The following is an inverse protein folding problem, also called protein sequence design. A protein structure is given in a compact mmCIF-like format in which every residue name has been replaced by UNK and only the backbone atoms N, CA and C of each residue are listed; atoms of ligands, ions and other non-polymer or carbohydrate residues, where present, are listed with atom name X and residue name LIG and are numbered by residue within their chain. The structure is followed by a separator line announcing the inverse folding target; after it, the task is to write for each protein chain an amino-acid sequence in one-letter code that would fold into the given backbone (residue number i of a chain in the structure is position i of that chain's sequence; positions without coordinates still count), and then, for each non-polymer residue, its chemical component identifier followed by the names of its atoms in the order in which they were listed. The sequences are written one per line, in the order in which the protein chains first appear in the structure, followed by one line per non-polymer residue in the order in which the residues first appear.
data_IF_555692124796
#
_entry.id   IF_555692124796
#
_cell.length_a   1.000
_cell.length_b   1.000
_cell.length_c   1.000
_cell.angle_alpha   90.00
_cell.angle_beta   90.00
_cell.angle_gamma   90.00
#
_symmetry.space_group_name_H-M   'P 1'
#
loop_
_entity.id
_entity.type
_entity.pdbx_description
1 polymer ?
#
# COMPACT_ATOMS: atom_id res chain seq x y z
N UNK A 1 6.76 -37.06 -6.28
CA UNK A 1 6.75 -37.29 -4.74
C UNK A 1 6.15 -36.17 -4.10
N UNK A 2 4.84 -35.85 -3.49
CA UNK A 2 4.30 -34.55 -3.34
C UNK A 2 5.25 -34.16 -1.82
N UNK A 3 5.12 -32.92 -2.09
CA UNK A 3 5.82 -32.28 -0.96
C UNK A 3 4.54 -31.35 0.02
N UNK A 4 3.93 -31.99 0.23
CA UNK A 4 2.63 -31.72 0.94
C UNK A 4 2.85 -32.08 2.34
N UNK A 5 3.73 -31.77 2.76
CA UNK A 5 4.27 -31.87 4.60
C UNK A 5 5.00 -30.53 4.99
N UNK A 6 4.09 -29.51 4.80
CA UNK A 6 4.53 -28.17 5.75
C UNK A 6 3.68 -27.60 6.89
N UNK A 7 3.37 -28.32 7.54
CA UNK A 7 2.95 -27.91 9.01
C UNK A 7 1.45 -26.71 8.69
N UNK A 8 0.79 -27.88 9.32
CA UNK A 8 -0.77 -27.13 9.35
C UNK A 8 -0.66 -25.94 10.34
N UNK A 9 -0.48 -24.84 10.40
CA UNK A 9 -0.89 -24.13 11.59
C UNK A 9 -2.24 -24.01 11.22
N UNK A 10 -3.14 -24.53 12.00
CA UNK A 10 -4.82 -24.49 12.42
C UNK A 10 -5.13 -23.02 12.08
N UNK A 11 -5.43 -22.30 11.14
CA UNK A 11 -5.92 -20.98 11.23
C UNK A 11 -7.35 -21.13 11.27
N UNK A 12 -7.79 -20.89 12.62
CA UNK A 12 -9.24 -20.87 13.11
C UNK A 12 -9.53 -19.49 12.21
N UNK A 13 -10.88 -19.88 10.87
CA UNK A 13 -11.17 -18.48 10.66
C UNK A 13 -12.77 -17.82 11.75
N UNK A 14 -13.08 -17.15 11.80
CA UNK A 14 -13.75 -16.31 12.80
C UNK A 14 -14.97 -16.27 12.02
N UNK A 15 -16.15 -16.73 12.29
CA UNK A 15 -17.19 -16.23 11.75
C UNK A 15 -17.65 -14.92 11.48
N UNK A 16 -18.73 -14.46 10.72
CA UNK A 16 -18.97 -12.92 10.57
C UNK A 16 -19.65 -12.76 11.56
N UNK A 17 -20.56 -13.09 12.85
CA UNK A 17 -21.02 -13.06 13.93
C UNK A 17 -19.82 -12.86 15.44
N UNK A 18 -18.46 -12.99 14.65
CA UNK A 18 -17.70 -13.22 15.90
C UNK A 18 -17.22 -12.18 15.99
N UNK A 19 -17.38 -10.97 15.42
CA UNK A 19 -16.71 -9.72 14.77
C UNK A 19 -17.74 -8.12 15.39
N UNK A 20 -17.43 -8.02 16.18
CA UNK A 20 -18.15 -6.16 15.84
C UNK A 20 -17.77 -5.27 14.70
N UNK A 21 -18.80 -5.23 13.93
CA UNK A 21 -18.59 -4.55 12.38
C UNK A 21 -17.90 -3.18 12.93
N UNK A 22 -17.03 -2.92 12.30
CA UNK A 22 -16.07 -1.16 12.12
C UNK A 22 -15.58 -1.36 13.44
N UNK A 23 -15.31 -2.32 14.56
CA UNK A 23 -14.13 -2.07 15.32
C UNK A 23 -12.65 -2.06 15.44
N UNK A 24 -11.96 -0.89 15.47
CA UNK A 24 -10.78 -1.56 15.50
C UNK A 24 -10.10 -0.32 16.83
N UNK A 25 -9.19 -1.12 17.50
CA UNK A 25 -8.65 -2.72 17.21
C UNK A 25 -9.56 -3.62 17.27
N UNK A 26 -9.35 -5.02 16.59
CA UNK A 26 -10.33 -5.80 16.45
C UNK A 26 -11.20 -6.25 17.99
N UNK A 27 -12.04 -5.89 17.91
CA UNK A 27 -13.02 -6.72 19.45
C UNK A 27 -14.18 -8.27 18.97
N UNK A 28 -13.98 -8.68 19.65
CA UNK A 28 -14.75 -9.85 19.57
C UNK A 28 -16.46 -9.60 20.64
N UNK A 29 -17.15 -10.17 19.83
CA UNK A 29 -18.63 -10.15 20.06
C UNK A 29 -19.12 -10.84 21.41
N UNK A 30 -19.14 -9.97 22.58
CA UNK A 30 -19.27 -10.74 23.84
C UNK A 30 -20.20 -11.70 23.79
N UNK A 31 -21.72 -11.99 23.25
CA UNK A 31 -22.57 -12.77 23.35
C UNK A 31 -22.35 -14.37 22.40
N UNK A 32 -21.42 -13.98 21.30
CA UNK A 32 -20.77 -15.03 20.37
C UNK A 32 -19.89 -15.50 21.13
N UNK A 33 -18.75 -15.06 21.45
CA UNK A 33 -17.98 -14.82 22.42
C UNK A 33 -17.77 -16.25 23.49
N UNK A 34 -19.22 -15.87 24.61
CA UNK A 34 -19.75 -16.47 25.46
C UNK A 34 -19.88 -17.68 25.41
N UNK A 35 -20.68 -18.36 23.95
CA UNK A 35 -21.10 -19.82 23.65
C UNK A 35 -20.26 -20.52 22.74
N UNK A 36 -19.13 -20.02 22.08
CA UNK A 36 -18.09 -20.29 21.30
C UNK A 36 -17.52 -21.87 21.70
N UNK A 37 -17.31 -22.38 20.71
CA UNK A 37 -16.31 -23.39 21.16
C UNK A 37 -15.04 -23.03 21.85
N UNK A 38 -14.26 -23.84 22.76
CA UNK A 38 -13.36 -23.20 23.21
C UNK A 38 -12.22 -23.17 22.39
N UNK A 39 -11.96 -23.70 21.33
CA UNK A 39 -11.43 -23.35 20.10
C UNK A 39 -10.94 -21.93 19.63
N UNK A 40 -12.47 -21.85 18.97
CA UNK A 40 -12.59 -20.36 18.80
C UNK A 40 -12.82 -19.13 19.92
N UNK A 41 -13.05 -19.69 21.23
CA UNK A 41 -12.77 -18.46 22.16
C UNK A 41 -11.08 -18.09 21.86
N UNK A 42 -10.17 -19.34 22.72
CA UNK A 42 -9.02 -18.96 22.43
C UNK A 42 -8.59 -18.31 21.13
N UNK A 43 -9.14 -18.67 20.02
CA UNK A 43 -8.53 -17.54 18.86
C UNK A 43 -8.76 -16.61 19.13
N UNK A 44 -10.01 -16.21 19.14
CA UNK A 44 -10.87 -14.79 19.15
C UNK A 44 -9.81 -13.82 20.46
N UNK A 45 -9.95 -14.26 21.34
CA UNK A 45 -8.64 -14.05 22.91
C UNK A 45 -7.56 -13.68 22.16
N UNK A 46 -6.71 -14.98 21.55
CA UNK A 46 -5.60 -14.21 21.05
C UNK A 46 -5.63 -13.00 19.67
N UNK A 47 -6.16 -12.80 18.80
CA UNK A 47 -5.97 -11.73 18.32
C UNK A 47 -6.84 -10.48 18.82
N UNK A 48 -7.27 -10.29 20.02
CA UNK A 48 -7.90 -9.39 20.73
C UNK A 48 -6.62 -8.84 21.29
N UNK A 49 -6.07 -9.98 22.03
CA UNK A 49 -4.40 -9.62 22.55
C UNK A 49 -3.40 -8.86 21.75
N UNK A 50 -3.09 -9.73 20.71
CA UNK A 50 -2.27 -9.35 19.95
C UNK A 50 -2.33 -8.17 18.67
N UNK A 51 -3.53 -7.83 18.66
CA UNK A 51 -4.05 -6.52 18.43
C UNK A 51 -3.48 -5.47 19.16
N UNK A 52 -3.70 -5.39 20.36
CA UNK A 52 -3.47 -4.70 21.58
C UNK A 52 -2.24 -4.36 22.00
N UNK A 53 -1.00 -5.26 22.26
CA UNK A 53 -0.25 -5.57 22.66
C UNK A 53 0.89 -7.03 21.77
N UNK A 54 2.18 -6.33 21.87
CA UNK A 54 3.47 -6.72 21.12
C UNK A 54 4.38 -7.17 21.63
N UNK A 55 5.41 -7.88 21.73
CA UNK A 55 6.40 -8.13 21.72
C UNK A 55 7.52 -7.06 22.28
N UNK A 56 7.88 -6.68 23.02
CA UNK A 56 8.95 -5.22 23.34
C UNK A 56 9.91 -5.54 22.79
N UNK A 57 10.37 -6.64 22.37
CA UNK A 57 11.93 -7.03 21.33
C UNK A 57 11.52 -6.30 19.36
N UNK A 58 10.43 -5.54 19.46
CA UNK A 58 9.71 -5.20 18.24
C UNK A 58 9.68 -3.67 18.18
N UNK A 59 8.97 -2.93 19.12
CA UNK A 59 8.64 -1.80 19.31
C UNK A 59 9.41 -1.12 20.55
N UNK A 60 9.81 -1.68 21.59
CA UNK A 60 10.41 -1.19 22.69
C UNK A 60 11.99 -0.82 22.67
N UNK A 61 12.44 0.03 22.91
CA UNK A 61 13.79 0.45 23.09
C UNK A 61 14.30 -0.23 23.93
N UNK A 62 15.64 -0.97 24.34
CA UNK A 62 16.45 -1.89 24.47
C UNK A 62 17.81 -0.98 25.37
N UNK A 63 18.28 -0.95 26.60
CA UNK A 63 19.03 -0.43 27.61
C UNK A 63 20.10 -1.49 27.34
N UNK A 64 20.99 -1.97 27.09
CA UNK A 64 21.97 -2.68 27.20
C UNK A 64 23.09 -2.47 28.40
N UNK A 65 22.98 -1.31 28.78
CA UNK A 65 23.61 -0.64 30.73
C UNK A 65 22.66 -1.07 31.51
N UNK A 66 22.00 -1.27 31.42
CA UNK A 66 20.63 -1.21 32.69
C UNK A 66 20.10 -2.52 32.48
N UNK A 67 20.23 -3.48 31.19
CA UNK A 67 19.74 -4.80 30.85
C UNK A 67 18.02 -4.86 30.74
N UNK A 68 17.33 -4.35 30.41
CA UNK A 68 16.00 -4.42 29.82
C UNK A 68 15.63 -3.27 29.30
N UNK A 69 13.79 -3.51 28.62
CA UNK A 69 13.10 -2.85 28.09
C UNK A 69 12.64 -1.27 28.33
N UNK A 70 12.55 -0.39 27.86
CA UNK A 70 12.50 0.98 28.04
C UNK A 70 10.72 1.12 27.58
N UNK A 71 9.67 0.97 28.49
CA UNK A 71 8.13 0.88 28.48
C UNK A 71 8.26 2.47 28.48
N UNK A 72 8.48 3.38 27.59
CA UNK A 72 8.25 4.56 27.59
C UNK A 72 6.59 4.92 26.64
N UNK A 73 5.98 3.76 26.49
CA UNK A 73 5.06 3.81 25.60
C UNK A 73 3.51 3.60 26.63
N UNK A 74 4.12 2.92 27.84
CA UNK A 74 3.35 2.50 28.48
C UNK A 74 3.50 1.15 28.85
N UNK A 75 3.36 0.11 30.14
CA UNK A 75 3.17 -1.55 30.06
C UNK A 75 4.57 -1.12 31.28
N UNK A 76 4.97 -2.78 31.04
CA UNK A 76 4.82 -3.72 30.78
C UNK A 76 3.33 -4.26 31.06
N UNK A 77 2.80 -5.33 30.21
CA UNK A 77 1.29 -5.39 30.69
C UNK A 77 1.55 -6.96 30.75
N UNK A 78 0.73 -7.85 32.02
CA UNK A 78 0.70 -9.07 32.09
C UNK A 78 -0.54 -9.62 31.11
N UNK A 79 -0.28 -10.80 30.36
CA UNK A 79 -1.47 -11.10 29.55
C UNK A 79 -2.11 -11.84 30.59
N UNK A 80 -2.22 -12.40 31.75
CA UNK A 80 -3.52 -12.78 32.90
C UNK A 80 -4.40 -11.98 32.98
N UNK A 81 -3.51 -10.69 33.71
CA UNK A 81 -4.01 -9.36 34.14
C UNK A 81 -5.03 -8.70 33.01
N UNK A 82 -4.67 -8.99 32.03
CA UNK A 82 -5.31 -7.68 30.71
C UNK A 82 -6.56 -9.04 30.39
N UNK A 83 -6.11 -9.90 30.08
CA UNK A 83 -7.07 -11.69 29.42
C UNK A 83 -7.93 -11.53 30.46
N UNK A 84 -7.63 -11.65 31.96
CA UNK A 84 -8.46 -12.15 32.65
C UNK A 84 -9.43 -10.42 33.06
N UNK A 85 -9.24 -9.23 32.92
CA UNK A 85 -10.09 -8.42 32.96
C UNK A 85 -11.06 -8.04 32.14
N UNK A 86 -10.66 -8.15 30.40
CA UNK A 86 -11.64 -8.35 29.98
C UNK A 86 -12.03 -9.58 29.56
N UNK A 87 -12.40 -10.53 29.47
CA UNK A 87 -12.82 -11.75 29.06
C UNK A 87 -12.94 -12.92 30.56
N UNK A 88 -12.78 -12.57 31.61
CA UNK A 88 -13.22 -13.58 32.91
C UNK A 88 -14.41 -13.33 33.14
N UNK A 89 -15.45 -12.46 32.91
CA UNK A 89 -16.80 -12.80 32.90
C UNK A 89 -17.55 -13.67 31.86
N UNK A 90 -16.60 -13.65 30.62
CA UNK A 90 -17.19 -14.07 29.42
C UNK A 90 -16.88 -15.70 28.89
N UNK A 91 -15.64 -15.89 29.31
CA UNK A 91 -15.09 -16.85 29.03
C UNK A 91 -14.35 -17.83 30.13
N UNK A 92 -14.65 -19.26 30.62
CA UNK A 92 -14.38 -19.83 31.48
C UNK A 92 -12.93 -19.79 32.00
N UNK A 93 -12.39 -19.25 33.68
CA UNK A 93 -10.93 -19.36 33.56
C UNK A 93 -9.41 -20.32 32.99
N UNK A 94 -10.53 -21.77 32.80
CA UNK A 94 -9.50 -22.84 32.23
C UNK A 94 -8.75 -22.56 30.70
N UNK A 95 -9.86 -21.56 30.07
CA UNK A 95 -9.58 -21.51 28.88
C UNK A 95 -8.72 -20.16 28.56
N UNK A 96 -8.82 -19.34 29.18
CA UNK A 96 -8.00 -18.13 29.42
C UNK A 96 -6.59 -18.69 30.04
N UNK A 97 -6.51 -19.51 30.88
CA UNK A 97 -5.33 -19.83 31.56
C UNK A 97 -4.65 -20.53 30.50
N UNK A 98 -5.20 -21.21 29.79
CA UNK A 98 -4.88 -21.99 28.23
C UNK A 98 -3.57 -20.74 27.57
N UNK A 99 -4.13 -19.44 26.94
CA UNK A 99 -3.65 -18.72 26.42
C UNK A 99 -3.15 -18.08 27.07
N UNK A 100 -2.81 -17.62 28.32
CA UNK A 100 -1.81 -16.69 28.72
C UNK A 100 -1.14 -18.26 29.05
N UNK A 101 -0.90 -19.30 29.22
CA UNK A 101 0.22 -20.14 29.12
C UNK A 101 0.88 -20.31 28.13
N UNK A 102 0.48 -19.95 26.57
CA UNK A 102 1.04 -19.77 25.53
C UNK A 102 1.57 -18.48 25.24
N UNK A 103 1.21 -17.48 25.46
CA UNK A 103 1.59 -16.22 25.90
C UNK A 103 3.14 -16.07 26.62
N UNK A 104 3.08 -16.56 27.61
CA UNK A 104 4.29 -16.46 28.63
C UNK A 104 5.13 -17.40 28.45
N UNK A 105 4.76 -18.46 27.13
CA UNK A 105 5.74 -19.67 26.99
C UNK A 105 6.75 -18.80 25.68
N UNK A 106 5.85 -18.01 24.85
CA UNK A 106 6.35 -17.21 23.43
C UNK A 106 7.17 -16.15 23.93
N UNK A 107 6.81 -15.51 24.99
CA UNK A 107 7.15 -13.45 24.75
C UNK A 107 7.75 -13.69 26.52
N UNK A 108 6.32 -14.00 27.43
CA UNK A 108 6.74 -13.96 28.92
C UNK A 108 5.69 -13.08 29.33
N UNK A 109 5.65 -12.23 31.08
CA UNK A 109 4.80 -11.35 31.22
C UNK A 109 4.90 -9.93 30.84
N UNK A 110 5.89 -9.78 30.46
CA UNK A 110 6.36 -7.96 29.88
C UNK A 110 6.42 -7.73 28.41
N UNK A 111 4.90 -7.77 28.29
CA UNK A 111 4.12 -6.75 26.78
C UNK A 111 4.46 -5.26 26.76
N UNK A 112 4.75 -4.95 25.51
CA UNK A 112 4.70 -3.73 25.22
C UNK A 112 2.95 -3.28 24.23
N UNK A 113 2.54 -2.37 24.63
CA UNK A 113 1.43 -1.85 23.67
C UNK A 113 1.61 -1.99 22.40
N UNK A 114 1.17 -2.47 21.84
CA UNK A 114 1.09 -2.37 19.87
C UNK A 114 0.73 -0.90 19.94
N UNK A 115 1.35 0.09 18.87
CA UNK A 115 1.17 1.30 17.49
C UNK A 115 -0.21 0.65 16.62
N UNK A 116 -1.11 1.50 17.53
CA UNK A 116 -2.51 1.03 16.36
C UNK A 116 -2.64 2.21 15.94
N UNK A 117 -1.77 2.79 15.17
CA UNK A 117 -1.89 3.97 14.31
C UNK A 117 -2.40 3.14 12.95
N UNK A 118 -3.20 3.18 12.83
CA UNK A 118 -3.63 2.67 10.59
C UNK A 118 -2.74 2.71 10.34
N UNK A 119 -1.68 1.37 9.95
CA UNK A 119 -0.80 1.17 8.96
C UNK A 119 -1.18 2.48 7.69
N UNK A 120 0.17 3.44 7.75
CA UNK A 120 -0.29 4.42 6.85
C UNK A 120 0.22 3.91 5.34
N UNK A 121 0.72 3.24 5.50
CA UNK A 121 0.85 2.45 4.43
C UNK A 121 0.03 1.49 3.49
N UNK A 122 -0.49 0.96 4.64
CA UNK A 122 -1.95 -0.10 4.06
C UNK A 122 -2.95 1.12 3.93
N UNK A 123 -2.96 2.12 4.48
CA UNK A 123 -4.24 2.76 4.04
C UNK A 123 -4.20 4.04 2.68
N UNK A 124 -2.43 3.97 2.59
CA UNK A 124 -1.92 4.74 1.06
C UNK A 124 -1.71 2.98 0.25
N UNK A 125 -2.06 1.68 0.40
CA UNK A 125 -1.64 0.79 -0.85
C UNK A 125 -2.88 1.12 -1.82
N UNK A 126 -2.02 0.57 -3.02
CA UNK A 126 -2.67 0.64 -3.82
C UNK A 126 -3.76 -0.60 -4.82
N UNK A 127 -5.07 -0.46 -4.93
CA UNK A 127 -5.80 -1.34 -5.13
C UNK A 127 -5.73 -1.53 -6.64
N UNK A 128 -4.53 -2.81 -6.85
CA UNK A 128 -4.72 -3.33 -8.30
C UNK A 128 -5.56 -3.49 -9.00
N UNK A 129 -6.49 -2.36 -10.39
CA UNK A 129 -7.31 -3.11 -10.51
C UNK A 129 -7.24 -3.64 -12.07
N UNK A 130 -7.82 -4.41 -12.22
CA UNK A 130 -7.99 -5.61 -13.29
C UNK A 130 -7.09 -4.32 -14.75
N UNK A 131 -6.94 -5.22 -15.74
CA UNK A 131 -6.42 -5.48 -17.26
C UNK A 131 -6.87 -4.62 -17.82
N UNK A 132 -6.43 -3.16 -17.43
CA UNK A 132 -7.27 -1.81 -18.72
C UNK A 132 -7.65 -1.02 -17.46
N UNK A 133 -8.21 -1.21 -16.57
CA UNK A 133 -8.85 -0.47 -15.90
C UNK A 133 -8.12 1.02 -15.23
N UNK A 134 -6.87 0.94 -15.08
CA UNK A 134 -6.48 1.68 -14.77
C UNK A 134 -6.61 3.22 -16.29
N UNK A 135 -6.16 2.72 -17.03
CA UNK A 135 -6.52 3.72 -18.24
C UNK A 135 -8.07 4.20 -18.67
N UNK A 136 -8.79 3.43 -18.21
CA UNK A 136 -10.41 3.74 -17.94
C UNK A 136 -10.55 4.63 -17.17
N UNK A 137 -9.90 4.61 -15.88
CA UNK A 137 -10.13 5.81 -14.76
C UNK A 137 -9.29 7.07 -14.99
N UNK A 138 -8.41 6.78 -15.61
CA UNK A 138 -7.72 7.57 -16.27
C UNK A 138 -8.78 8.80 -17.10
N UNK A 139 -9.34 8.11 -18.44
CA UNK A 139 -10.12 8.58 -19.33
C UNK A 139 -11.01 9.42 -18.68
N UNK A 140 -11.65 8.64 -17.52
CA UNK A 140 -13.01 9.36 -17.00
C UNK A 140 -12.50 10.23 -16.01
N UNK A 141 -11.43 10.17 -15.54
CA UNK A 141 -10.23 11.32 -14.46
C UNK A 141 -10.53 13.05 -15.72
N UNK A 142 -9.58 12.14 -16.52
CA UNK A 142 -9.56 13.31 -17.55
C UNK A 142 -10.72 13.69 -18.18
N UNK A 143 -11.64 13.57 -18.31
CA UNK A 143 -12.87 13.90 -18.87
C UNK A 143 -13.73 14.81 -17.34
N UNK A 144 -13.86 14.33 -16.46
CA UNK A 144 -14.25 15.28 -15.18
C UNK A 144 -13.35 16.37 -15.01
N UNK A 145 -11.92 16.51 -15.33
CA UNK A 145 -11.17 17.47 -15.34
C UNK A 145 -11.13 18.35 -16.22
N UNK A 146 -11.55 18.18 -17.37
CA UNK A 146 -11.87 19.01 -18.31
C UNK A 146 -13.44 19.38 -18.22
N UNK A 147 -14.74 19.32 -17.09
CA UNK A 147 -15.75 19.73 -17.00
C UNK A 147 -15.13 20.87 -15.53
N UNK A 148 -14.32 20.56 -15.29
CA UNK A 148 -14.00 21.51 -13.85
C UNK A 148 -13.21 23.00 -14.36
N UNK A 149 -12.57 22.65 -15.63
CA UNK A 149 -12.31 23.76 -16.38
C UNK A 149 -12.72 24.47 -17.38
N UNK A 150 -13.92 24.48 -17.26
CA UNK A 150 -15.09 24.66 -18.05
C UNK A 150 -15.90 25.54 -17.04
N UNK A 151 -16.00 25.41 -16.22
CA UNK A 151 -16.70 26.07 -15.15
C UNK A 151 -17.05 27.72 -15.24
N UNK A 152 -18.04 28.54 -15.22
CA UNK A 152 -18.15 29.85 -15.35
C UNK A 152 -17.26 30.79 -13.89
N UNK A 153 -16.94 31.50 -14.15
CA UNK A 153 -16.75 32.58 -13.31
C UNK A 153 -15.79 33.96 -13.93
N UNK A 154 -15.54 34.41 -12.44
CA UNK A 154 -14.36 36.09 -12.74
C UNK A 154 -12.96 35.17 -13.25
N UNK A 155 -12.26 36.15 -13.54
CA UNK A 155 -10.48 35.59 -14.33
C UNK A 155 -10.50 35.07 -12.88
N UNK A 156 -10.12 34.97 -11.77
CA UNK A 156 -9.74 34.73 -10.28
C UNK A 156 -10.48 33.52 -9.98
N UNK A 157 -11.64 33.08 -10.33
CA UNK A 157 -12.67 31.57 -9.82
C UNK A 157 -11.71 30.89 -11.31
N UNK A 158 -11.91 31.54 -12.88
CA UNK A 158 -11.74 30.41 -13.85
C UNK A 158 -10.20 30.00 -13.55
N UNK A 159 -9.37 30.68 -13.67
CA UNK A 159 -7.50 30.87 -13.19
C UNK A 159 -7.19 29.44 -12.08
N UNK A 160 -7.84 29.84 -11.33
CA UNK A 160 -7.75 28.64 -9.66
C UNK A 160 -8.02 27.49 -10.33
N UNK A 161 -9.46 27.51 -11.10
CA UNK A 161 -10.24 25.68 -11.93
C UNK A 161 -9.41 25.35 -12.86
N UNK A 162 -8.54 26.45 -13.74
CA UNK A 162 -7.48 25.62 -14.82
C UNK A 162 -6.09 25.30 -14.16
N UNK A 163 -5.62 26.10 -12.93
CA UNK A 163 -4.57 25.42 -12.22
C UNK A 163 -4.78 24.28 -11.56
N UNK A 164 -5.96 24.07 -10.86
CA UNK A 164 -6.31 23.03 -10.63
C UNK A 164 -6.74 21.82 -11.18
N UNK A 165 -7.39 21.83 -12.51
CA UNK A 165 -7.37 20.73 -13.17
C UNK A 165 -6.36 20.59 -13.77
N UNK A 166 -5.40 21.49 -14.33
CA UNK A 166 -3.60 21.16 -15.10
C UNK A 166 -2.73 20.31 -13.95
N UNK A 167 -3.32 20.58 -12.91
CA UNK A 167 -2.28 20.03 -11.63
C UNK A 167 -3.18 18.50 -11.62
N UNK A 168 -4.43 18.26 -11.40
CA UNK A 168 -5.09 16.97 -11.19
C UNK A 168 -5.14 15.93 -12.76
N UNK A 169 -4.53 16.75 -13.47
CA UNK A 169 -4.16 15.98 -15.26
C UNK A 169 -3.13 14.88 -14.91
N UNK A 170 -2.19 16.10 -14.37
CA UNK A 170 -0.54 15.37 -13.56
C UNK A 170 -1.03 14.22 -12.84
N UNK A 171 -1.52 14.33 -11.78
CA UNK A 171 -2.08 13.86 -10.76
C UNK A 171 -3.02 12.15 -11.30
N UNK A 172 -3.55 12.48 -12.09
CA UNK A 172 -4.43 11.31 -12.79
C UNK A 172 -3.61 10.63 -13.50
N UNK A 173 -2.38 11.30 -14.61
CA UNK A 173 -1.68 10.21 -15.34
C UNK A 173 -0.14 9.33 -13.93
N UNK A 174 0.07 10.07 -13.03
CA UNK A 174 0.78 9.48 -11.89
C UNK A 174 -0.26 7.65 -11.54
N UNK A 175 -1.22 8.19 -10.86
CA UNK A 175 -2.32 7.37 -10.42
C UNK A 175 -2.44 6.32 -11.39
N UNK A 176 -2.35 6.65 -13.20
CA UNK A 176 -2.27 5.42 -13.94
C UNK A 176 -1.06 4.77 -14.04
N UNK A 177 0.04 5.50 -14.09
CA UNK A 177 1.21 4.81 -14.35
C UNK A 177 1.25 3.65 -13.02
N UNK A 178 1.45 4.20 -11.68
CA UNK A 178 1.40 3.61 -10.85
C UNK A 178 0.74 2.43 -10.98
N UNK A 179 -0.83 2.43 -10.92
CA UNK A 179 -1.49 1.19 -10.84
C UNK A 179 -1.43 0.20 -11.80
N UNK A 180 -0.68 0.66 -12.85
CA UNK A 180 -0.23 -0.04 -13.95
C UNK A 180 0.96 -1.12 -13.86
N UNK A 181 1.66 -0.51 -13.23
CA UNK A 181 3.19 -0.84 -13.01
C UNK A 181 2.56 -2.03 -12.05
N UNK A 182 2.03 -1.79 -10.85
CA UNK A 182 1.60 -2.28 -9.58
C UNK A 182 0.75 -3.60 -10.56
N UNK A 183 -0.42 -3.52 -10.48
CA UNK A 183 -1.30 -4.68 -11.34
C UNK A 183 -0.17 -5.40 -12.15
N UNK A 184 0.98 -5.16 -13.20
CA UNK A 184 1.62 -6.02 -13.65
C UNK A 184 2.86 -6.79 -12.38
N UNK A 185 3.05 -5.98 -11.61
CA UNK A 185 3.94 -6.91 -10.70
C UNK A 185 3.38 -8.05 -9.86
N UNK A 186 2.08 -7.66 -9.72
CA UNK A 186 1.60 -8.26 -8.78
C UNK A 186 0.98 -10.00 -9.91
N UNK A 187 0.28 -9.42 -10.85
CA UNK A 187 -0.06 -10.38 -11.96
C UNK A 187 1.14 -11.19 -13.12
N UNK A 188 1.86 -10.44 -13.22
CA UNK A 188 2.98 -11.34 -13.80
C UNK A 188 4.46 -11.92 -13.48
N UNK A 189 4.87 -13.26 -13.06
CA UNK A 189 6.16 -13.18 -12.35
C UNK A 189 7.10 -13.03 -12.79
N UNK A 190 7.45 -12.73 -14.64
CA UNK A 190 8.10 -12.26 -15.30
C UNK A 190 8.78 -10.84 -14.91
N UNK A 191 7.51 -10.00 -15.03
CA UNK A 191 7.50 -8.42 -14.88
C UNK A 191 7.65 -7.97 -13.24
N UNK A 192 7.70 -9.08 -12.39
CA UNK A 192 7.82 -9.02 -11.07
C UNK A 192 9.65 -9.41 -11.04
N UNK A 193 10.26 -10.19 -11.39
CA UNK A 193 11.34 -10.39 -11.80
C UNK A 193 12.06 -9.52 -12.35
N UNK A 194 11.93 -9.09 -14.04
CA UNK A 194 12.28 -8.10 -14.41
C UNK A 194 12.03 -6.90 -13.46
N UNK A 195 11.74 -6.21 -12.62
CA UNK A 195 11.14 -4.86 -12.29
C UNK A 195 12.00 -4.71 -10.89
N UNK A 196 12.06 -6.28 -10.38
CA UNK A 196 13.29 -6.21 -9.02
C UNK A 196 14.79 -6.32 -9.42
N UNK A 197 14.85 -6.92 -10.39
CA UNK A 197 16.10 -7.08 -11.14
C UNK A 197 16.81 -5.95 -11.53
N UNK A 198 15.91 -5.13 -11.56
CA UNK A 198 16.49 -3.57 -12.61
C UNK A 198 16.54 -2.17 -11.64
N UNK A 199 15.28 -2.14 -10.58
CA UNK A 199 15.62 -0.81 -9.48
C UNK A 199 16.97 -1.22 -8.76
N UNK A 200 17.73 -0.15 -8.83
CA UNK A 200 18.99 0.36 -8.06
C UNK A 200 19.24 -0.24 -6.42
N UNK A 201 17.90 -0.54 -5.87
CA UNK A 201 17.69 -0.27 -4.44
C UNK A 201 17.88 -2.14 -3.77
N UNK A 202 17.35 -3.23 -5.40
CA UNK A 202 17.27 -4.16 -4.90
C UNK A 202 19.14 -5.12 -5.69
N UNK A 203 19.60 -4.23 -6.29
CA UNK A 203 20.64 -4.60 -6.69
C UNK A 203 22.04 -4.06 -6.16
N UNK A 204 21.82 -3.78 -5.22
CA UNK A 204 23.23 -3.45 -3.96
C UNK A 204 22.83 -4.12 -2.90
N UNK A 205 21.68 -4.99 -2.89
CA UNK A 205 21.45 -5.94 -1.66
C UNK A 205 22.93 -6.84 -1.68
N UNK A 206 23.56 -7.34 -0.56
CA UNK A 206 24.27 -7.96 -0.46
C UNK A 206 23.60 -9.56 0.48
N UNK A 207 23.75 -10.24 0.00
CA UNK A 207 23.00 -11.45 0.34
C UNK A 207 24.29 -12.95 0.34
N UNK A 208 23.38 -13.91 1.69
CA UNK A 208 24.35 -14.62 1.08
C UNK A 208 23.82 -15.49 1.26
N UNK A 209 24.27 -16.99 0.73
CA UNK A 209 23.45 -18.29 0.55
C UNK A 209 21.97 -18.60 1.43
N UNK A 210 22.27 -18.70 2.63
CA UNK A 210 21.84 -18.52 3.96
C UNK A 210 20.33 -17.65 3.73
N UNK A 211 20.41 -16.40 3.04
CA UNK A 211 19.48 -15.73 3.50
C UNK A 211 18.66 -15.55 2.34
N UNK A 212 18.41 -16.56 1.25
CA UNK A 212 17.76 -16.51 0.48
C UNK A 212 16.58 -16.92 0.77
N UNK A 213 15.77 -17.82 1.59
CA UNK A 213 14.86 -18.24 1.55
C UNK A 213 13.61 -16.75 2.33
N UNK A 214 15.06 -16.49 3.25
CA UNK A 214 13.97 -14.96 4.18
C UNK A 214 13.90 -13.94 2.77
N UNK A 215 15.07 -13.79 2.03
CA UNK A 215 15.04 -12.62 1.43
C UNK A 215 13.29 -12.84 0.29
N UNK A 216 13.16 -13.93 -0.25
CA UNK A 216 12.00 -14.13 -1.01
C UNK A 216 11.15 -13.52 -0.35
N UNK A 217 10.98 -14.61 0.56
CA UNK A 217 9.24 -14.31 1.80
C UNK A 217 8.89 -13.00 1.54
N UNK A 218 10.25 -12.04 1.75
CA UNK A 218 9.63 -10.52 1.89
C UNK A 218 9.81 -10.03 0.64
N UNK A 219 9.73 -10.44 -0.15
CA UNK A 219 10.28 -9.62 -1.65
C UNK A 219 9.21 -8.94 -2.31
N UNK A 220 7.91 -9.53 -2.14
CA UNK A 220 7.16 -8.88 -2.82
C UNK A 220 6.11 -7.56 -2.44
N UNK A 221 6.57 -7.78 -0.65
CA UNK A 221 6.08 -6.50 0.19
C UNK A 221 7.08 -5.69 0.21
N UNK A 222 8.32 -5.72 -0.21
CA UNK A 222 9.49 -4.98 -0.76
C UNK A 222 9.49 -3.88 -1.82
N UNK A 223 8.86 -4.50 -2.64
CA UNK A 223 8.28 -4.70 -4.23
C UNK A 223 7.05 -2.75 -4.07
N UNK A 224 6.42 -3.48 -3.49
CA UNK A 224 4.63 -3.04 -3.27
C UNK A 224 5.29 -1.48 -2.34
N UNK A 225 6.22 -1.73 -1.46
CA UNK A 225 6.52 -0.25 -0.51
C UNK A 225 7.31 0.39 -1.52
N UNK A 226 8.13 0.21 -2.46
CA UNK A 226 9.19 0.53 -3.02
C UNK A 226 8.52 1.36 -4.05
N UNK A 227 6.92 0.84 -4.86
CA UNK A 227 6.67 1.09 -5.86
C UNK A 227 5.31 2.23 -5.28
N UNK A 228 4.96 2.02 -4.01
CA UNK A 228 4.50 2.96 -3.11
C UNK A 228 4.63 4.42 -2.71
N UNK A 229 5.97 4.42 -2.40
CA UNK A 229 7.28 5.59 -1.92
C UNK A 229 7.74 6.50 -3.63
N UNK A 230 7.33 5.74 -4.71
CA UNK A 230 8.13 6.20 -5.95
C UNK A 230 7.19 7.76 -6.14
N UNK A 231 8.08 8.48 -6.86
CA UNK A 231 7.41 10.07 -7.52
C UNK A 231 7.29 9.92 -8.57
N UNK A 232 5.98 9.94 -8.63
CA UNK A 232 5.79 9.36 -9.84
C UNK A 232 5.96 10.03 -11.20
N UNK A 233 5.74 11.25 -10.98
CA UNK A 233 6.38 12.47 -11.94
C UNK A 233 7.95 12.65 -12.64
N UNK A 234 8.66 11.97 -11.72
CA UNK A 234 9.76 11.89 -12.23
C UNK A 234 9.89 11.28 -13.35
N UNK A 235 9.05 11.18 -14.73
CA UNK A 235 9.08 10.80 -15.63
C UNK A 235 10.18 9.57 -16.10
N UNK A 236 11.72 10.10 -16.43
CA UNK A 236 12.81 9.70 -16.48
C UNK A 236 13.31 7.96 -16.18
N UNK A 237 12.77 8.51 -14.77
CA UNK A 237 13.13 7.34 -13.59
C UNK A 237 11.66 6.43 -14.03
N UNK A 238 10.58 6.81 -14.12
CA UNK A 238 9.16 5.75 -14.16
C UNK A 238 9.65 5.35 -15.53
N UNK A 239 9.58 5.84 -16.73
CA UNK A 239 10.38 5.46 -17.99
C UNK A 239 10.78 4.66 -18.09
N UNK A 240 12.17 4.68 -17.31
CA UNK A 240 13.53 3.75 -17.35
C UNK A 240 12.73 2.67 -16.33
N UNK A 241 12.10 2.85 -15.44
CA UNK A 241 11.49 1.66 -14.87
C UNK A 241 10.94 0.98 -15.82
N UNK A 242 9.38 1.04 -16.58
CA UNK A 242 8.94 0.43 -17.40
C UNK A 242 9.20 -0.44 -18.02
N UNK A 243 10.37 0.72 -19.17
CA UNK A 243 11.40 -0.15 -20.11
C UNK A 243 12.16 -1.45 -19.47
N UNK A 244 12.07 -0.86 -18.59
CA UNK A 244 13.11 -2.37 -17.96
C UNK A 244 12.43 -3.28 -17.33
N UNK A 245 10.95 -3.07 -17.00
CA UNK A 245 10.74 -3.69 -16.08
C UNK A 245 9.03 -4.39 -16.91
N UNK A 246 8.53 -3.72 -17.60
CA UNK A 246 7.32 -3.80 -18.43
C UNK A 246 7.48 -4.24 -19.77
N UNK A 247 9.21 -4.36 -20.12
CA UNK A 247 9.64 -4.55 -21.86
C UNK A 247 8.61 -3.94 -22.81
N UNK A 248 8.31 -3.11 -22.32
CA UNK A 248 7.27 -2.02 -23.21
C UNK A 248 8.16 -0.78 -24.11
N UNK A 249 7.99 0.04 -25.07
CA UNK A 249 8.57 0.94 -25.46
C UNK A 249 7.69 1.91 -24.82
N UNK A 250 8.26 2.95 -24.37
CA UNK A 250 7.50 4.00 -23.51
C UNK A 250 7.65 5.58 -24.73
N UNK A 251 6.66 6.37 -24.81
CA UNK A 251 6.74 7.31 -26.11
C UNK A 251 7.55 8.46 -25.51
N UNK A 252 7.84 9.71 -26.36
CA UNK A 252 8.56 11.29 -26.25
C UNK A 252 7.68 11.21 -24.86
N UNK A 253 8.44 11.71 -23.71
CA UNK A 253 8.47 12.54 -22.32
C UNK A 253 8.53 13.56 -22.42
N UNK A 254 9.01 14.35 -23.39
CA UNK A 254 9.75 15.73 -23.55
C UNK A 254 8.70 16.87 -22.97
N UNK A 255 7.28 16.38 -23.69
CA UNK A 255 6.58 17.40 -23.04
C UNK A 255 5.93 17.28 -21.74
N UNK A 256 6.17 16.57 -20.85
CA UNK A 256 5.30 16.04 -19.69
C UNK A 256 6.44 16.74 -18.70
N UNK A 257 7.79 17.04 -18.76
CA UNK A 257 8.73 17.60 -18.19
C UNK A 257 8.33 19.18 -17.69
N UNK A 258 7.70 19.72 -18.88
CA UNK A 258 7.56 21.16 -18.63
C UNK A 258 6.27 21.35 -17.67
N UNK A 259 4.98 20.52 -17.75
CA UNK A 259 3.72 20.27 -17.56
C UNK A 259 4.17 20.03 -15.54
N UNK A 260 5.27 18.87 -15.34
CA UNK A 260 5.44 18.98 -14.06
C UNK A 260 5.96 19.81 -13.34
N UNK A 261 6.93 20.79 -14.05
CA UNK A 261 7.14 22.19 -13.81
C UNK A 261 5.90 22.85 -13.30
N UNK A 262 5.15 23.27 -14.36
CA UNK A 262 3.89 23.58 -13.75
C UNK A 262 3.11 23.61 -12.85
N UNK A 263 2.87 22.31 -12.91
CA UNK A 263 1.62 21.43 -11.35
C UNK A 263 2.89 21.56 -9.87
N UNK A 264 4.25 21.79 -10.23
CA UNK A 264 5.28 21.76 -9.09
C UNK A 264 5.10 23.35 -8.94
N UNK A 265 4.64 24.28 -9.85
CA UNK A 265 4.04 25.92 -9.35
C UNK A 265 2.81 26.68 -8.95
N UNK A 266 1.93 25.05 -9.35
CA UNK A 266 0.81 25.26 -8.61
C UNK A 266 0.44 24.86 -7.14
N UNK A 267 1.26 23.45 -7.03
CA UNK A 267 1.15 23.04 -5.98
C UNK A 267 1.87 23.68 -4.60
N UNK A 268 2.87 23.53 -4.73
CA UNK A 268 3.95 23.91 -4.02
C UNK A 268 4.15 25.52 -4.05
N UNK A 269 3.98 26.15 -5.09
CA UNK A 269 4.07 27.99 -4.80
C UNK A 269 2.84 28.36 -4.88
N UNK A 270 1.70 28.23 -4.81
CA UNK A 270 0.67 28.46 -4.32
C UNK A 270 -0.07 29.38 -5.70
N UNK A 271 0.24 28.65 -7.03
CA UNK A 271 0.06 28.79 -8.50
C UNK A 271 0.62 30.14 -8.84
N UNK A 272 2.31 30.30 -8.57
CA UNK A 272 3.53 31.06 -8.63
C UNK A 272 4.63 30.23 -9.31
N UNK A 273 5.30 30.96 -10.12
CA UNK A 273 6.63 31.08 -10.65
C UNK A 273 7.66 30.97 -9.85
N UNK A 274 8.88 30.31 -9.97
CA UNK A 274 10.16 31.16 -9.07
C UNK A 274 10.54 32.00 -9.06
N UNK A 275 9.78 32.67 -9.73
CA UNK A 275 9.76 34.20 -10.21
C UNK A 275 8.48 35.47 -8.93
N UNK A 276 7.94 34.56 -8.75
CA UNK A 276 6.60 34.79 -8.04
C UNK A 276 5.49 35.35 -8.82
N UNK A 277 5.66 34.81 -10.25
CA UNK A 277 4.47 35.38 -11.29
C UNK A 277 3.32 34.76 -11.11
N UNK A 278 2.01 34.75 -11.27
CA UNK A 278 1.23 34.28 -10.80
C UNK A 278 1.02 32.91 -12.54
N UNK A 279 1.07 32.01 -11.97
CA UNK A 279 0.57 31.08 -13.25
C UNK A 279 -0.55 31.35 -14.00
N UNK A 280 -0.45 31.52 -15.16
CA UNK A 280 -1.46 31.82 -15.68
C UNK A 280 -2.17 30.73 -16.74
N UNK A 281 -3.35 29.90 -16.45
CA UNK A 281 -3.73 29.26 -17.61
C UNK A 281 -5.25 29.17 -18.27
N UNK A 282 -5.37 28.70 -19.66
CA UNK A 282 -6.17 28.94 -20.71
C UNK A 282 -6.91 27.59 -20.07
N UNK A 283 -8.50 27.38 -20.49
CA UNK A 283 -9.17 26.13 -20.48
C UNK A 283 -8.81 25.44 -21.45
N UNK A 284 -8.28 26.04 -22.48
CA UNK A 284 -7.60 25.42 -23.53
C UNK A 284 -6.10 24.69 -23.59
N UNK A 285 -5.81 25.30 -23.07
CA UNK A 285 -4.45 24.76 -22.50
C UNK A 285 -4.41 23.47 -21.62
N UNK A 286 -5.74 23.92 -20.74
CA UNK A 286 -5.82 22.49 -19.93
C UNK A 286 -6.34 21.18 -20.56
N UNK A 287 -7.27 21.89 -21.51
CA UNK A 287 -8.04 20.75 -23.28
C UNK A 287 -6.90 20.06 -23.54
N UNK A 288 -6.01 20.72 -23.99
CA UNK A 288 -4.46 20.26 -24.75
C UNK A 288 -3.54 19.14 -24.05
N UNK A 289 -3.24 19.30 -22.87
CA UNK A 289 -2.75 18.71 -21.80
C UNK A 289 -3.48 17.64 -21.59
N UNK A 290 -5.09 17.51 -21.32
CA UNK A 290 -5.18 16.00 -21.11
C UNK A 290 -5.70 15.47 -22.98
N UNK A 291 -5.68 15.73 -23.79
CA UNK A 291 -5.61 15.02 -25.21
C UNK A 291 -4.33 14.35 -24.65
N UNK A 292 -3.33 15.10 -25.08
CA UNK A 292 -1.80 14.81 -25.09
C UNK A 292 -1.79 13.41 -24.19
N UNK A 293 -1.68 14.06 -22.78
CA UNK A 293 -1.98 13.04 -22.15
C UNK A 293 -2.68 11.29 -22.49
N UNK A 294 -3.78 11.25 -22.85
CA UNK A 294 -4.87 10.07 -22.82
C UNK A 294 -3.93 9.68 -24.13
N UNK A 295 -3.51 10.54 -25.03
CA UNK A 295 -2.77 9.90 -26.33
C UNK A 295 -1.83 9.47 -25.93
N UNK A 296 -0.62 9.83 -24.79
CA UNK A 296 0.09 8.84 -23.99
C UNK A 296 0.13 7.51 -23.42
N UNK A 297 -1.31 7.86 -23.18
CA UNK A 297 -1.39 6.40 -22.11
C UNK A 297 -1.86 5.62 -23.06
N UNK A 298 -2.93 6.00 -24.03
CA UNK A 298 -2.94 5.12 -24.97
C UNK A 298 -1.95 4.31 -25.93
N UNK A 299 -0.56 4.91 -26.01
CA UNK A 299 0.35 4.70 -26.68
C UNK A 299 0.93 3.43 -25.77
N UNK A 300 0.83 3.52 -24.52
CA UNK A 300 0.97 2.54 -23.50
C UNK A 300 0.46 1.50 -23.41
N UNK A 301 -0.86 1.64 -23.57
CA UNK A 301 -2.08 0.72 -23.61
C UNK A 301 -1.82 -0.56 -24.58
N UNK A 302 -1.25 0.57 -25.70
CA UNK A 302 -0.66 -0.47 -27.19
C UNK A 302 0.36 -1.30 -26.84
N UNK A 303 1.38 -0.86 -26.39
CA UNK A 303 2.29 -1.35 -26.03
C UNK A 303 2.28 -3.01 -25.24
N UNK A 304 1.07 -2.58 -24.42
CA UNK A 304 1.27 -3.83 -22.96
C UNK A 304 0.18 -4.83 -24.40
N UNK A 305 -0.70 -4.34 -24.89
CA UNK A 305 -1.57 -4.79 -25.30
C UNK A 305 -0.31 -5.92 -26.61
N UNK A 306 0.32 -5.51 -26.81
CA UNK A 306 1.18 -6.42 -28.04
C UNK A 306 2.09 -7.46 -27.36
N UNK A 307 2.25 -6.97 -25.74
CA UNK A 307 3.42 -7.63 -24.79
C UNK A 307 2.66 -8.74 -24.23
N UNK A 308 1.73 -8.82 -24.14
CA UNK A 308 0.75 -9.76 -22.70
C UNK A 308 -0.56 -10.15 -23.69
N UNK A 309 -0.81 -10.02 -24.97
CA UNK A 309 -2.05 -11.07 -25.87
C UNK A 309 -1.19 -11.66 -26.37
N UNK A 310 0.20 -11.36 -26.78
CA UNK A 310 0.81 -12.16 -27.57
C UNK A 310 1.46 -13.43 -26.89
N UNK A 311 1.59 -13.70 -25.37
CA UNK A 311 2.00 -14.69 -24.45
C UNK A 311 1.01 -15.71 -24.52
N UNK A 312 -0.50 -15.34 -24.82
CA UNK A 312 -1.67 -16.18 -24.17
C UNK A 312 -1.82 -16.94 -25.66
N UNK A 313 -0.80 -16.97 -26.98
CA UNK A 313 -0.84 -17.65 -27.61
C UNK A 313 0.39 -18.56 -28.19
N UNK A 314 1.22 -18.07 -27.23
CA UNK A 314 2.33 -19.54 -26.96
C UNK A 314 2.31 -20.33 -26.47
N UNK A 315 1.14 -19.99 -25.09
CA UNK A 315 1.04 -21.54 -24.24
C UNK A 315 -0.12 -21.88 -23.96
N UNK A 316 -0.30 -22.14 -25.24
CA UNK A 316 -1.39 -23.28 -25.72
C UNK A 316 -1.21 -23.94 -27.16
#
# INVERSE_FOLDING_TARGET
MSWDDYIDTDYIDLPEEAVIPDAHPFEPNDEWLSSAQPEHQLEAMKRWFQARFVDPAQETPYDGGEGGYQFIHGGPYDPDEELQDRFGNIVEYGVIEQLVNELYSEVGDEWAPADWEPDYDEALAMVASGPGEPYQMLCTRLDQIRQVASINGNFDVTQVANQLAHAGIISALEAYLSETVTYWANEDEYVFRDLVSSIEEFQKAKLSVSDIFKEMEGLHARLEKYLQDLVWHRFEKVRSLMQRGLKITIPDIGFLMKEVEIRHDIIHRGGRDKQGRAVVLTGQQVSDISENVKVFAAYIEQELAQRFESHSAVDK
#
